data_IF_837513626228
#
_entry.id   IF_837513626228
#
_cell.length_a   1.000
_cell.length_b   1.000
_cell.length_c   1.000
_cell.angle_alpha   90.00
_cell.angle_beta   90.00
_cell.angle_gamma   90.00
#
_symmetry.space_group_name_H-M   'P 1'
#
loop_
_entity.id
_entity.type
_entity.pdbx_description
1 polymer ?
#
# COMPACT_ATOMS: atom_id res chain seq x y z
N UNK A 1 29.01 -57.57 -64.87
CA UNK A 1 29.64 -56.87 -64.60
C UNK A 1 28.52 -55.21 -64.11
N UNK A 2 27.49 -55.39 -63.64
CA UNK A 2 26.89 -53.95 -62.97
C UNK A 2 26.27 -54.60 -61.64
N UNK A 3 25.95 -54.26 -60.54
CA UNK A 3 24.75 -54.02 -59.45
C UNK A 3 24.50 -52.47 -59.30
N UNK A 4 22.75 -53.13 -59.33
CA UNK A 4 22.22 -51.54 -58.88
C UNK A 4 22.13 -51.03 -57.41
N UNK A 5 22.77 -49.67 -57.63
CA UNK A 5 22.31 -48.62 -56.42
C UNK A 5 21.28 -48.80 -55.47
N UNK A 6 21.26 -49.18 -54.06
CA UNK A 6 20.54 -49.17 -52.93
C UNK A 6 20.12 -47.34 -52.06
N UNK A 7 19.38 -46.78 -52.68
CA UNK A 7 19.11 -45.50 -51.75
C UNK A 7 18.55 -45.62 -50.53
N UNK A 8 19.16 -45.14 -49.26
CA UNK A 8 18.32 -44.75 -48.05
C UNK A 8 17.10 -44.16 -47.71
N UNK A 9 15.79 -44.75 -47.40
CA UNK A 9 14.64 -43.51 -47.07
C UNK A 9 15.14 -42.82 -46.51
N UNK A 10 15.11 -41.58 -46.00
CA UNK A 10 15.18 -41.05 -44.63
C UNK A 10 13.88 -40.63 -43.98
N UNK A 11 13.77 -41.08 -43.12
CA UNK A 11 12.15 -41.49 -42.30
C UNK A 11 12.42 -39.75 -41.31
N UNK A 12 12.11 -38.47 -41.92
CA UNK A 12 12.34 -37.47 -41.06
C UNK A 12 10.98 -37.33 -40.03
N UNK A 13 11.42 -37.71 -39.06
CA UNK A 13 10.52 -37.84 -37.81
C UNK A 13 10.41 -36.18 -37.29
N UNK A 14 9.38 -35.83 -37.85
CA UNK A 14 8.97 -34.36 -37.11
C UNK A 14 8.51 -34.17 -35.90
N UNK A 15 9.49 -34.63 -34.72
CA UNK A 15 9.39 -34.52 -33.23
C UNK A 15 8.78 -32.85 -32.79
N UNK A 16 7.56 -33.04 -32.53
CA UNK A 16 6.83 -31.43 -31.94
C UNK A 16 7.18 -31.40 -30.63
N UNK A 17 8.06 -30.91 -29.91
CA UNK A 17 8.58 -30.25 -29.39
C UNK A 17 7.60 -29.42 -28.33
N UNK A 18 6.71 -30.08 -27.89
CA UNK A 18 5.60 -29.46 -26.68
C UNK A 18 6.45 -29.14 -25.42
N UNK A 19 6.68 -27.60 -25.76
CA UNK A 19 7.03 -26.67 -25.07
C UNK A 19 6.33 -26.67 -23.96
N UNK A 20 6.13 -27.41 -22.86
CA UNK A 20 5.10 -27.05 -21.61
C UNK A 20 5.68 -25.94 -20.58
N UNK A 21 5.58 -24.69 -21.53
CA UNK A 21 5.86 -23.27 -20.79
C UNK A 21 5.22 -23.07 -19.52
N UNK A 22 5.99 -23.69 -18.44
CA UNK A 22 5.08 -23.76 -16.69
C UNK A 22 5.14 -21.86 -16.51
N UNK A 23 3.85 -21.65 -16.87
CA UNK A 23 3.43 -19.98 -16.59
C UNK A 23 3.40 -20.10 -15.12
N UNK A 24 4.23 -19.84 -14.74
CA UNK A 24 4.66 -18.94 -13.44
C UNK A 24 3.38 -18.15 -13.59
N UNK A 25 2.54 -18.35 -12.34
CA UNK A 25 2.18 -16.92 -12.00
C UNK A 25 2.87 -15.85 -11.25
N UNK A 26 2.69 -14.88 -11.72
CA UNK A 26 3.63 -13.48 -11.19
C UNK A 26 2.53 -13.35 -9.82
N UNK A 27 3.39 -12.90 -8.45
CA UNK A 27 2.62 -12.30 -7.79
C UNK A 27 3.41 -11.25 -7.95
N UNK A 28 1.68 -10.38 -8.20
CA UNK A 28 1.39 -8.98 -7.76
C UNK A 28 1.76 -8.32 -6.71
N UNK A 29 2.79 -7.56 -7.19
CA UNK A 29 3.40 -6.29 -5.76
C UNK A 29 2.36 -5.79 -5.62
N UNK A 30 2.61 -5.12 -3.70
CA UNK A 30 1.61 -4.37 -3.33
C UNK A 30 1.60 -3.05 -3.88
N UNK A 31 0.57 -2.25 -3.75
CA UNK A 31 0.32 -1.03 -4.27
C UNK A 31 1.06 -0.37 -3.28
N UNK A 32 1.59 1.16 -3.59
CA UNK A 32 2.46 1.86 -2.81
C UNK A 32 2.12 3.29 -2.86
N UNK A 33 2.20 4.13 -1.66
CA UNK A 33 1.82 5.70 -2.11
C UNK A 33 2.92 6.59 -2.67
N UNK A 34 4.29 5.80 -2.30
CA UNK A 34 5.47 7.03 -2.34
C UNK A 34 5.80 8.14 -1.29
N UNK A 35 4.34 8.64 -0.56
CA UNK A 35 4.03 9.36 0.09
C UNK A 35 3.99 9.21 1.38
N UNK A 36 4.96 9.75 2.37
CA UNK A 36 4.33 9.74 3.61
C UNK A 36 3.94 10.69 4.23
N UNK A 37 2.20 10.59 4.56
CA UNK A 37 1.21 11.82 5.05
C UNK A 37 1.39 11.92 6.62
N UNK A 38 1.76 10.92 7.08
CA UNK A 38 2.23 11.11 8.40
C UNK A 38 3.24 12.07 8.76
N UNK A 39 4.56 11.72 8.35
CA UNK A 39 5.71 12.53 8.12
C UNK A 39 5.15 13.86 8.02
N UNK A 40 4.85 13.72 6.32
CA UNK A 40 4.68 15.18 5.84
C UNK A 40 3.75 16.40 6.94
N UNK A 41 2.68 15.47 7.58
CA UNK A 41 1.69 16.01 8.31
C UNK A 41 2.56 16.82 9.73
N UNK A 42 3.27 15.87 9.96
CA UNK A 42 4.02 16.15 11.21
C UNK A 42 5.47 17.36 10.61
N UNK A 43 5.90 17.51 9.48
CA UNK A 43 6.89 18.08 8.90
C UNK A 43 5.75 19.96 9.03
N UNK A 44 5.34 19.81 8.39
CA UNK A 44 4.15 21.17 7.50
C UNK A 44 3.19 21.29 8.44
N UNK A 45 2.44 20.90 8.89
CA UNK A 45 1.35 21.02 9.75
C UNK A 45 1.15 20.74 11.16
N UNK A 46 2.41 20.08 12.00
CA UNK A 46 2.21 20.15 13.27
C UNK A 46 2.22 21.61 14.21
N UNK A 47 2.92 22.46 13.75
CA UNK A 47 3.43 23.58 14.32
C UNK A 47 1.77 24.34 14.87
N UNK A 48 0.57 23.97 14.45
CA UNK A 48 -0.33 24.80 14.55
C UNK A 48 -1.61 23.44 14.87
N UNK A 49 -1.34 22.23 14.76
CA UNK A 49 -2.42 21.32 14.99
C UNK A 49 -1.44 20.06 15.88
N UNK A 50 -0.67 20.27 16.48
CA UNK A 50 0.18 19.22 17.10
C UNK A 50 0.63 18.18 16.18
N UNK A 51 1.03 17.31 16.90
CA UNK A 51 2.00 15.58 16.34
C UNK A 51 0.40 14.96 16.09
N UNK A 52 0.28 14.70 14.68
CA UNK A 52 -0.81 13.61 14.31
C UNK A 52 -2.11 14.38 14.71
N UNK A 53 -2.52 15.82 14.45
CA UNK A 53 -3.60 16.22 14.84
C UNK A 53 -4.02 16.43 16.04
N UNK A 54 -3.21 16.36 17.10
CA UNK A 54 -3.51 16.30 18.69
C UNK A 54 -4.10 17.59 19.28
N UNK A 55 -4.23 18.77 18.57
CA UNK A 55 -4.82 19.57 18.61
C UNK A 55 -6.29 19.68 17.94
N UNK A 56 -6.59 19.04 17.20
CA UNK A 56 -7.94 18.99 16.59
C UNK A 56 -9.07 18.35 18.00
N UNK A 57 -9.64 19.87 18.02
CA UNK A 57 -11.05 19.20 18.89
C UNK A 57 -11.98 18.14 18.10
N UNK A 58 -12.51 17.87 19.41
CA UNK A 58 -13.89 16.80 19.26
C UNK A 58 -14.94 17.07 17.98
N UNK A 59 -14.87 17.92 17.77
CA UNK A 59 -15.68 18.28 16.27
C UNK A 59 -14.70 18.46 14.80
N UNK A 60 -13.52 18.31 14.82
CA UNK A 60 -12.84 18.30 14.08
C UNK A 60 -13.48 17.80 12.69
N UNK A 61 -13.58 18.68 11.54
CA UNK A 61 -14.31 18.22 10.67
C UNK A 61 -15.58 17.45 10.30
N UNK A 62 -15.98 17.70 11.63
CA UNK A 62 -17.81 17.24 11.70
C UNK A 62 -19.13 17.78 10.84
N UNK A 63 -19.39 17.55 9.77
CA UNK A 63 -20.23 17.61 9.06
C UNK A 63 -20.33 17.80 7.53
N UNK A 64 -18.61 18.26 7.35
CA UNK A 64 -18.02 18.10 5.87
C UNK A 64 -17.83 17.45 5.32
N UNK A 65 -18.89 17.24 3.79
CA UNK A 65 -18.38 16.12 3.20
C UNK A 65 -17.04 15.69 2.84
N UNK A 66 -16.15 14.84 2.04
CA UNK A 66 -14.99 14.92 1.45
C UNK A 66 -14.96 15.49 0.82
N UNK A 67 -15.15 15.71 -0.30
CA UNK A 67 -14.98 17.19 -0.98
C UNK A 67 -14.63 18.27 -0.28
N UNK A 68 -15.16 19.18 0.70
CA UNK A 68 -15.15 19.56 1.49
C UNK A 68 -13.68 19.59 2.28
N UNK A 69 -13.59 18.75 3.14
CA UNK A 69 -12.46 17.96 3.74
C UNK A 69 -11.33 18.49 2.96
N UNK A 70 -10.96 17.48 1.60
CA UNK A 70 -10.51 18.02 0.82
C UNK A 70 -9.83 19.41 0.20
N UNK A 71 -11.05 20.04 0.08
CA UNK A 71 -10.56 21.84 -0.36
C UNK A 71 -10.24 22.03 0.40
N UNK A 72 -10.67 22.47 2.01
CA UNK A 72 -9.93 22.74 3.61
C UNK A 72 -8.43 22.47 3.67
N UNK A 73 -8.44 21.09 3.73
CA UNK A 73 -7.18 20.46 3.37
C UNK A 73 -5.55 21.15 2.38
N UNK A 74 -6.23 21.35 1.27
CA UNK A 74 -5.46 21.73 -0.17
C UNK A 74 -5.15 23.27 0.38
N UNK A 75 -6.30 24.19 1.23
CA UNK A 75 -6.27 25.52 1.60
C UNK A 75 -5.12 25.60 2.38
N UNK A 76 -4.90 24.60 3.33
CA UNK A 76 -3.92 24.46 4.47
C UNK A 76 -2.84 24.52 4.15
N UNK A 77 -2.28 23.30 3.08
CA UNK A 77 -1.24 23.24 2.49
C UNK A 77 -0.70 24.41 1.44
N UNK A 78 -1.55 25.12 1.00
CA UNK A 78 -1.13 26.07 -0.23
C UNK A 78 -1.03 27.74 0.77
N UNK A 79 -1.73 27.90 1.46
CA UNK A 79 -1.95 28.99 2.50
C UNK A 79 -0.67 28.69 3.93
N UNK A 80 -1.06 28.49 4.87
CA UNK A 80 -0.82 28.57 6.09
C UNK A 80 0.51 27.68 6.06
N UNK A 81 0.88 26.75 5.88
CA UNK A 81 1.95 25.24 5.56
C UNK A 81 2.62 25.92 4.62
N UNK A 82 2.29 26.56 3.53
CA UNK A 82 3.46 27.23 2.69
C UNK A 82 3.73 26.07 1.77
N UNK A 83 3.12 24.83 1.79
CA UNK A 83 3.75 23.33 0.82
C UNK A 83 2.31 22.80 -0.06
N UNK A 84 2.64 23.53 -0.94
CA UNK A 84 1.47 23.06 -2.29
C UNK A 84 1.78 21.84 -2.22
N UNK A 85 0.88 20.68 -2.42
CA UNK A 85 0.83 19.12 -2.45
C UNK A 85 0.27 18.70 -4.12
N UNK A 86 1.00 18.02 -4.25
CA UNK A 86 0.20 17.02 -5.85
C UNK A 86 -1.16 16.75 -5.70
N UNK A 87 -1.61 16.36 -6.25
CA UNK A 87 -3.35 16.28 -6.28
C UNK A 87 -3.43 14.47 -5.49
N UNK A 88 -2.53 13.84 -6.07
CA UNK A 88 -2.06 12.05 -5.71
C UNK A 88 -2.09 12.26 -4.40
N UNK A 89 -0.95 13.27 -3.59
CA UNK A 89 -0.71 13.26 -2.09
C UNK A 89 -1.55 13.99 -1.25
N UNK A 90 -2.71 14.85 -1.93
CA UNK A 90 -3.46 15.41 -1.20
C UNK A 90 -4.46 14.67 -0.56
N UNK A 91 -4.83 13.34 -2.04
CA UNK A 91 -5.61 12.45 -1.75
C UNK A 91 -5.79 11.31 -0.56
N UNK A 92 -4.18 11.10 -0.09
CA UNK A 92 -3.51 10.46 1.01
C UNK A 92 -3.57 11.06 2.04
N UNK A 93 -3.43 12.20 1.62
CA UNK A 93 -3.52 13.15 3.22
C UNK A 93 -4.90 13.48 3.51
N UNK A 94 -5.69 13.64 2.84
CA UNK A 94 -7.47 13.74 3.40
C UNK A 94 -7.11 12.47 3.94
N UNK A 95 -7.51 11.42 3.34
CA UNK A 95 -7.32 9.99 3.97
C UNK A 95 -7.06 9.89 5.53
N UNK A 96 -6.15 10.78 5.96
CA UNK A 96 -5.19 10.85 7.41
C UNK A 96 -6.75 11.56 8.41
N UNK A 97 -6.62 13.01 7.12
CA UNK A 97 -7.60 13.54 8.10
C UNK A 97 -9.44 12.78 8.03
N UNK A 98 -9.51 12.34 7.29
CA UNK A 98 -10.96 10.98 7.13
C UNK A 98 -10.80 9.98 8.59
N UNK A 99 -9.31 9.66 8.59
CA UNK A 99 -9.58 8.55 9.71
C UNK A 99 -9.68 9.52 10.69
N UNK A 100 -8.74 11.12 11.04
CA UNK A 100 -9.04 11.94 12.09
C UNK A 100 -10.68 12.06 12.83
N UNK A 101 -11.20 12.48 11.38
CA UNK A 101 -12.54 13.17 11.84
C UNK A 101 -13.37 11.41 12.29
N UNK A 102 -13.34 10.72 11.60
CA UNK A 102 -14.09 9.91 11.57
C UNK A 102 -13.72 8.77 12.92
N UNK A 103 -12.75 9.17 13.73
CA UNK A 103 -11.95 8.29 14.75
C UNK A 103 -11.78 7.18 14.33
N UNK A 104 -11.50 6.58 13.00
CA UNK A 104 -10.79 5.76 12.87
C UNK A 104 -8.97 5.43 12.50
N UNK A 105 -8.61 4.49 13.07
CA UNK A 105 -7.33 4.38 12.88
C UNK A 105 -6.84 4.04 11.26
N UNK A 106 -5.48 4.57 10.44
CA UNK A 106 -4.97 5.31 9.33
C UNK A 106 -4.46 4.69 9.33
N UNK A 107 -3.55 3.73 8.04
CA UNK A 107 -2.77 2.63 7.21
C UNK A 107 -2.45 3.26 5.53
N UNK A 108 -1.28 3.42 5.51
CA UNK A 108 -0.92 3.32 4.28
C UNK A 108 0.63 2.59 4.06
N UNK A 109 0.96 1.51 2.73
CA UNK A 109 2.09 1.32 2.12
C UNK A 109 3.01 2.37 1.52
N UNK A 110 3.78 2.81 1.76
CA UNK A 110 4.73 3.90 1.25
C UNK A 110 5.48 3.54 0.26
N UNK A 111 5.96 2.43 0.46
CA UNK A 111 7.12 1.75 -0.18
C UNK A 111 6.99 0.33 -0.29
N UNK A 112 7.68 -0.48 -1.57
CA UNK A 112 8.24 -1.91 -1.36
C UNK A 112 9.07 -1.98 -2.11
N UNK A 113 10.20 -2.50 -1.43
CA UNK A 113 11.86 -2.84 -2.63
C UNK A 113 12.37 -3.75 -1.80
N UNK A 114 12.95 -4.48 -2.61
CA UNK A 114 13.65 -5.70 -1.83
C UNK A 114 13.19 -6.73 -1.52
N UNK A 115 11.48 -6.92 -1.64
CA UNK A 115 10.88 -7.22 -0.88
C UNK A 115 10.38 -7.00 0.75
N UNK A 116 11.08 -6.13 1.14
CA UNK A 116 10.24 -5.26 2.15
C UNK A 116 9.39 -4.05 2.12
N UNK A 117 8.22 -4.51 2.73
CA UNK A 117 6.79 -3.40 2.42
C UNK A 117 7.00 -2.74 3.62
N UNK A 118 6.83 -0.92 3.37
CA UNK A 118 6.79 -0.25 4.91
C UNK A 118 5.49 0.80 4.40
N UNK A 119 5.33 1.58 5.61
CA UNK A 119 4.07 2.37 5.63
C UNK A 119 4.26 3.18 7.05
N UNK A 120 3.28 3.68 6.68
CA UNK A 120 2.44 4.58 8.20
C UNK A 120 1.48 4.23 8.77
N UNK A 121 1.16 4.25 9.88
CA UNK A 121 -0.41 3.93 10.59
C UNK A 121 -0.53 4.92 11.79
N UNK A 122 -1.68 4.80 11.82
CA UNK A 122 -2.07 5.89 13.11
C UNK A 122 -1.34 5.45 14.76
N UNK A 123 -0.71 6.56 15.43
CA UNK A 123 0.57 6.27 16.34
C UNK A 123 -0.22 5.35 17.60
N UNK A 124 0.60 4.59 18.22
CA UNK A 124 -0.01 3.67 19.21
C UNK A 124 -1.12 2.27 18.40
N UNK A 125 -1.08 2.86 17.32
CA UNK A 125 -1.95 1.60 16.63
C UNK A 125 -1.40 0.14 16.75
N UNK A 126 -1.94 -1.01 16.85
CA UNK A 126 -0.87 -2.28 16.46
C UNK A 126 -1.62 -2.24 14.84
N UNK A 127 -0.48 -3.09 14.00
CA UNK A 127 -0.70 -3.27 12.47
C UNK A 127 -0.09 -4.66 12.36
N UNK A 128 -1.04 -5.75 11.72
CA UNK A 128 -1.09 -6.63 11.54
C UNK A 128 -1.11 -6.82 9.66
N UNK A 129 -0.06 -7.61 9.45
CA UNK A 129 -0.09 -8.56 7.78
C UNK A 129 -1.11 -9.68 7.62
N UNK A 130 -1.73 -9.84 6.72
CA UNK A 130 -2.58 -11.83 7.11
C UNK A 130 -2.46 -11.53 5.22
N UNK A 131 -1.65 -12.91 4.94
CA UNK A 131 -1.50 -13.22 3.87
C UNK A 131 -2.68 -14.49 3.03
N UNK A 132 -2.49 -14.88 1.92
CA UNK A 132 -3.53 -15.06 1.26
C UNK A 132 -4.19 -16.52 1.71
N UNK A 133 -2.98 -17.30 2.41
CA UNK A 133 -3.06 -18.17 3.25
C UNK A 133 -3.49 -18.20 4.63
N UNK A 134 -3.76 -17.08 4.90
CA UNK A 134 -4.27 -16.82 6.06
C UNK A 134 -3.47 -16.54 7.49
N UNK A 135 -2.42 -16.71 7.30
CA UNK A 135 -1.37 -16.22 8.27
C UNK A 135 -1.48 -15.22 8.46
N UNK A 136 -0.95 -14.36 9.82
CA UNK A 136 -0.96 -13.85 10.51
C UNK A 136 0.11 -12.99 11.08
N UNK A 137 0.64 -12.12 10.67
CA UNK A 137 1.88 -11.62 11.80
C UNK A 137 1.90 -10.07 12.13
N UNK A 138 2.06 -9.36 13.69
CA UNK A 138 2.03 -8.19 14.18
C UNK A 138 3.29 -7.62 13.48
N UNK A 139 3.03 -6.51 13.12
CA UNK A 139 4.26 -5.41 12.37
C UNK A 139 4.56 -4.95 13.49
N UNK A 140 5.74 -4.12 14.34
CA UNK A 140 6.07 -3.39 15.03
C UNK A 140 6.41 -2.02 14.53
N UNK A 141 5.22 -1.50 15.07
CA UNK A 141 5.45 0.25 15.02
C UNK A 141 6.44 0.98 15.29
N UNK A 142 7.54 1.75 14.51
CA UNK A 142 8.22 2.39 15.59
C UNK A 142 7.63 4.34 15.70
N UNK A 143 7.25 4.55 16.44
CA UNK A 143 6.02 5.82 16.40
C UNK A 143 5.13 5.57 15.55
N UNK A 144 5.27 5.96 14.39
CA UNK A 144 3.94 5.87 13.24
C UNK A 144 4.30 5.13 12.19
N UNK A 145 5.19 4.64 11.94
CA UNK A 145 6.55 3.87 11.04
C UNK A 145 6.06 2.83 10.77
N UNK A 146 5.93 1.45 9.80
CA UNK A 146 6.01 -0.12 10.08
C UNK A 146 6.74 -0.51 8.76
N UNK A 147 7.92 -1.54 9.37
CA UNK A 147 8.44 -2.52 7.98
C UNK A 147 8.30 -3.84 8.19
N UNK A 148 8.57 -4.24 7.00
CA UNK A 148 7.82 -5.79 6.84
C UNK A 148 8.62 -6.19 5.81
N UNK A 149 9.39 -8.08 6.02
CA UNK A 149 9.84 -8.47 5.22
C UNK A 149 8.79 -9.47 4.30
N UNK A 150 8.19 -9.22 3.40
CA UNK A 150 7.66 -10.22 2.52
C UNK A 150 8.41 -11.16 1.95
N UNK A 151 8.34 -12.60 2.56
CA UNK A 151 9.20 -13.49 1.80
C UNK A 151 8.65 -13.74 0.42
N UNK A 152 9.65 -14.38 -0.34
CA UNK A 152 9.59 -14.61 -1.91
C UNK A 152 8.53 -16.02 -2.10
N UNK A 153 7.52 -15.51 -3.16
CA UNK A 153 6.28 -16.07 -3.14
C UNK A 153 4.98 -15.88 -2.45
N UNK A 154 5.23 -15.04 -1.05
CA UNK A 154 4.10 -15.20 -0.36
C UNK A 154 3.55 -13.75 -0.80
N UNK A 155 1.78 -13.95 -0.89
CA UNK A 155 1.05 -12.82 -1.19
C UNK A 155 0.31 -12.46 0.30
N UNK A 156 0.44 -10.98 -0.36
CA UNK A 156 -0.47 -10.19 1.05
C UNK A 156 -1.96 -10.17 0.72
N UNK A 157 -2.67 -10.64 1.37
CA UNK A 157 -4.25 -10.55 1.64
C UNK A 157 -5.18 -9.10 2.44
N UNK A 158 -4.49 -8.95 3.51
CA UNK A 158 -4.90 -7.51 4.03
C UNK A 158 -3.70 -7.01 4.79
N UNK A 159 -3.25 -5.64 4.80
CA UNK A 159 -2.93 -5.37 5.86
C UNK A 159 -4.34 -4.58 6.49
N UNK A 160 -3.55 -4.91 8.48
CA UNK A 160 -4.80 -4.49 9.37
C UNK A 160 -4.53 -3.41 10.16
N UNK A 161 -4.74 -2.86 10.64
CA UNK A 161 -4.82 -1.30 11.61
C UNK A 161 -6.03 -1.48 12.66
N UNK A 162 -5.35 -1.57 14.10
CA UNK A 162 -5.98 -2.06 15.14
C UNK A 162 -6.43 -0.26 16.12
N UNK A 163 -6.67 0.37 16.15
CA UNK A 163 -6.65 1.42 17.60
C UNK A 163 -7.47 1.59 18.62
N UNK A 164 -8.11 1.41 19.72
CA UNK A 164 -9.27 2.18 20.52
C UNK A 164 -10.37 1.50 20.11
N UNK A 165 -10.38 -0.16 20.10
CA UNK A 165 -11.41 -1.02 19.42
C UNK A 165 -11.92 -0.94 18.26
N UNK A 166 -11.34 0.40 17.28
CA UNK A 166 -11.81 0.95 15.41
C UNK A 166 -10.61 -0.23 15.07
N UNK A 167 -10.90 -0.91 13.77
CA UNK A 167 -10.20 -1.38 12.82
C UNK A 167 -10.38 -1.08 11.56
N UNK A 168 -9.16 -0.40 10.76
CA UNK A 168 -8.94 0.02 9.48
C UNK A 168 -8.42 -1.69 8.65
N UNK A 169 -8.95 -2.13 7.55
CA UNK A 169 -8.42 -2.79 6.77
C UNK A 169 -7.82 -2.27 5.34
N UNK A 170 -6.90 -2.70 4.85
CA UNK A 170 -6.21 -1.97 3.48
C UNK A 170 -5.53 -3.07 2.76
N UNK A 171 -6.39 -3.88 2.33
CA UNK A 171 -5.87 -4.68 0.58
C UNK A 171 -4.67 -3.87 -0.04
N UNK A 172 -3.45 -5.04 -0.18
CA UNK A 172 -2.55 -4.08 -0.65
C UNK A 172 -2.61 -4.37 -2.12
N UNK A 173 -3.73 -5.04 -3.01
CA UNK A 173 -3.35 -5.18 -4.25
C UNK A 173 -4.19 -3.82 -5.40
N UNK A 174 -5.13 -3.30 -4.37
CA UNK A 174 -6.02 -2.79 -4.89
C UNK A 174 -6.13 -1.52 -4.31
N UNK A 175 -5.68 -0.98 -3.09
CA UNK A 175 -5.23 0.55 -2.78
C UNK A 175 -3.70 0.36 -2.13
N UNK A 176 -3.35 1.54 -2.04
CA UNK A 176 -2.12 1.91 -0.97
C UNK A 176 -2.54 2.70 -0.14
N UNK A 177 -3.55 2.84 0.71
CA UNK A 177 -3.66 3.83 2.10
C UNK A 177 -5.52 3.13 2.31
N UNK A 178 -5.51 3.44 3.64
CA UNK A 178 -6.78 3.32 3.94
C UNK A 178 -7.23 4.21 4.71
N UNK A 179 -8.23 5.33 5.65
CA UNK A 179 -9.44 4.39 4.29
C UNK A 179 -9.41 5.61 3.50
N UNK A 180 -10.44 5.15 2.34
CA UNK A 180 -10.70 5.69 1.19
C UNK A 180 -11.66 6.68 1.29
#
# INVERSE_FOLDING_TARGET
>A
MRLPACQPLAFLVAGVLICCAVLRAQVAAPQTTNFASLDYFNEKCARCHGNYGSFYGPNFAKGKTDEQLAQVVKEMCDGPAQAPISPHDLEILVAWHRALRDGKPFVAAVNFDTGVLSGEASPGSTVSLETTTGEQANVPLNGHKWSAGIPEGVQLARIRVQSYGQTTELDPKTAPYAPK
#
